data_IF_424213922287
#
_entry.id   IF_424213922287
#
_cell.length_a   1.000
_cell.length_b   1.000
_cell.length_c   1.000
_cell.angle_alpha   90.00
_cell.angle_beta   90.00
_cell.angle_gamma   90.00
#
_symmetry.space_group_name_H-M   'P 1'
#
loop_
_entity.id
_entity.type
_entity.pdbx_description
1 polymer ?
#
# COMPACT_ATOMS: atom_id res chain seq x y z
N UNK A 1 -9.07 -2.37 11.84
CA UNK A 1 -9.10 -0.92 12.06
C UNK A 1 -10.65 -0.92 12.42
N UNK A 2 -10.90 -0.46 13.53
CA UNK A 2 -12.29 -0.39 13.93
C UNK A 2 -13.07 0.90 13.12
N UNK A 3 -12.58 1.82 13.50
CA UNK A 3 -13.14 3.48 12.52
C UNK A 3 -12.81 3.16 10.78
N UNK A 4 -11.56 2.46 10.37
CA UNK A 4 -11.65 1.84 8.88
C UNK A 4 -12.97 1.11 8.49
N UNK A 5 -13.20 -0.16 9.24
CA UNK A 5 -14.40 -0.84 8.82
C UNK A 5 -16.04 -0.04 8.97
N UNK A 6 -15.69 0.61 9.78
CA UNK A 6 -17.24 1.70 10.29
C UNK A 6 -17.58 2.46 8.66
N UNK A 7 -16.22 3.07 8.35
CA UNK A 7 -16.37 4.03 7.53
C UNK A 7 -16.34 3.21 6.27
N UNK A 8 -15.92 2.26 6.03
CA UNK A 8 -16.07 1.32 4.60
C UNK A 8 -17.74 0.95 4.51
N UNK A 9 -18.25 0.56 6.01
CA UNK A 9 -19.38 0.49 5.97
C UNK A 9 -20.38 1.31 5.44
N UNK A 10 -20.22 3.06 6.36
CA UNK A 10 -20.88 3.69 5.90
C UNK A 10 -20.92 4.48 4.47
N UNK A 11 -19.76 4.86 3.98
CA UNK A 11 -19.68 5.11 3.13
C UNK A 11 -18.71 4.55 1.55
N UNK A 12 -18.19 3.20 1.99
CA UNK A 12 -17.66 2.68 0.52
C UNK A 12 -19.50 2.16 -0.57
N UNK A 13 -18.79 1.94 -1.20
CA UNK A 13 -20.04 1.33 -2.32
C UNK A 13 -19.66 0.01 -2.75
N UNK A 14 -20.42 -1.02 -2.94
CA UNK A 14 -19.79 -1.78 -3.65
C UNK A 14 -20.67 -2.37 -4.95
N UNK A 15 -19.77 -2.21 -5.93
CA UNK A 15 -19.72 -2.16 -7.31
C UNK A 15 -20.02 -3.94 -8.17
N UNK A 16 -20.50 -4.51 -8.65
CA UNK A 16 -20.49 -5.41 -9.07
C UNK A 16 -20.40 -6.86 -7.57
N UNK A 17 -19.64 -7.86 -7.75
CA UNK A 17 -19.06 -9.01 -6.97
C UNK A 17 -17.85 -8.97 -6.33
N UNK A 18 -16.94 -7.86 -6.77
CA UNK A 18 -15.62 -7.86 -6.72
C UNK A 18 -14.79 -6.60 -6.10
N UNK A 19 -15.94 -5.60 -6.50
CA UNK A 19 -15.49 -3.84 -6.47
C UNK A 19 -15.86 -3.23 -5.23
N UNK A 20 -14.89 -2.49 -4.28
CA UNK A 20 -15.48 -1.87 -3.23
C UNK A 20 -14.91 -0.65 -4.03
N UNK A 21 -15.36 0.43 -3.68
CA UNK A 21 -15.22 2.00 -4.19
C UNK A 21 -15.44 2.74 -2.89
N UNK A 22 -13.81 3.16 -2.62
CA UNK A 22 -14.00 4.07 -1.58
C UNK A 22 -13.64 5.38 -2.09
N UNK A 23 -13.61 5.83 -2.73
CA UNK A 23 -13.17 7.08 -3.55
C UNK A 23 -13.88 8.89 -3.04
N UNK A 24 -15.20 8.38 -1.32
CA UNK A 24 -15.64 9.37 -1.06
C UNK A 24 -14.29 10.04 0.20
N UNK A 25 -13.64 8.83 0.68
CA UNK A 25 -12.81 9.15 1.85
C UNK A 25 -10.96 9.10 1.22
N UNK A 26 -10.86 8.06 0.58
CA UNK A 26 -9.55 7.31 0.00
C UNK A 26 -8.75 7.42 -1.10
N UNK A 27 -9.52 7.18 -2.09
CA UNK A 27 -9.15 7.13 -3.60
C UNK A 27 -9.35 8.25 -4.62
N UNK A 28 -10.00 9.11 -4.40
CA UNK A 28 -10.30 10.50 -4.79
C UNK A 28 -10.46 11.95 -3.90
N UNK A 29 -11.46 11.79 -3.33
CA UNK A 29 -11.29 12.94 -2.15
C UNK A 29 -11.39 12.02 -0.73
N UNK A 30 -9.85 12.99 -0.13
CA UNK A 30 -8.93 12.34 1.31
C UNK A 30 -9.50 12.76 2.69
N UNK A 31 -10.61 11.70 3.33
CA UNK A 31 -10.41 12.48 4.80
C UNK A 31 -9.04 12.16 5.02
N UNK A 32 -8.68 13.41 5.96
CA UNK A 32 -7.29 13.78 5.99
C UNK A 32 -7.29 13.54 7.70
N UNK A 33 -8.62 13.02 8.40
CA UNK A 33 -8.22 12.84 9.92
C UNK A 33 -8.59 11.33 9.93
N UNK A 34 -9.28 10.98 8.88
CA UNK A 34 -9.48 9.42 8.69
C UNK A 34 -7.42 8.73 8.60
N UNK A 35 -6.76 9.55 7.63
CA UNK A 35 -5.52 9.36 6.86
C UNK A 35 -4.44 9.66 8.34
N UNK A 36 -4.66 10.76 9.02
CA UNK A 36 -3.72 10.43 10.82
C UNK A 36 -3.97 9.81 11.04
N UNK A 37 -5.22 8.67 11.79
CA UNK A 37 -5.37 8.02 12.73
C UNK A 37 -4.84 6.60 12.14
N UNK A 38 -5.03 6.41 10.22
CA UNK A 38 -4.36 5.50 9.60
C UNK A 38 -2.88 5.75 10.09
N UNK A 39 -2.34 6.59 10.08
CA UNK A 39 -0.88 6.73 9.84
C UNK A 39 -0.47 6.47 11.32
N UNK A 40 -0.80 6.69 12.37
CA UNK A 40 -0.37 6.78 13.86
C UNK A 40 -0.99 5.10 13.92
N UNK A 41 -2.00 4.21 13.37
CA UNK A 41 -1.92 2.73 13.82
C UNK A 41 -0.19 2.66 12.82
N UNK A 42 -0.61 2.61 12.16
CA UNK A 42 0.76 1.79 11.59
C UNK A 42 1.99 2.23 11.92
N UNK A 43 2.15 3.79 12.41
CA UNK A 43 3.16 3.96 13.44
C UNK A 43 3.48 3.30 14.55
N UNK A 44 2.48 3.09 15.34
CA UNK A 44 2.73 2.46 16.55
C UNK A 44 3.08 0.91 16.46
N UNK A 45 2.33 0.37 15.27
CA UNK A 45 2.57 -1.21 15.07
C UNK A 45 3.89 -1.08 14.30
N UNK A 46 4.77 -0.44 13.80
CA UNK A 46 5.56 -0.64 13.40
C UNK A 46 7.38 0.15 14.20
N UNK A 47 6.82 1.02 15.42
CA UNK A 47 7.72 1.77 16.08
C UNK A 47 9.31 1.31 16.33
N UNK A 48 9.23 0.11 16.05
CA UNK A 48 10.29 -0.67 17.05
C UNK A 48 11.15 -1.41 15.80
N UNK A 49 10.70 -1.49 14.50
CA UNK A 49 10.55 -1.63 13.70
C UNK A 49 12.34 -1.36 13.05
N UNK A 50 12.88 0.14 13.56
CA UNK A 50 13.57 0.38 12.66
C UNK A 50 14.00 1.22 11.24
N UNK A 51 12.66 1.76 10.64
CA UNK A 51 11.96 1.72 9.74
C UNK A 51 12.68 3.47 9.43
N UNK A 52 13.32 3.72 7.98
CA UNK A 52 13.90 4.89 8.01
C UNK A 52 13.23 5.37 6.91
N UNK A 53 12.40 4.58 6.18
CA UNK A 53 12.01 5.53 4.56
C UNK A 53 10.66 4.49 4.25
N UNK A 54 9.34 5.60 4.19
CA UNK A 54 8.35 5.07 3.14
C UNK A 54 8.35 5.12 1.92
N UNK A 55 7.90 3.83 1.61
CA UNK A 55 7.83 3.84 0.30
C UNK A 55 6.28 3.15 -0.64
N UNK A 56 5.74 4.38 -1.59
CA UNK A 56 4.32 3.46 -1.99
C UNK A 56 4.56 3.59 -3.39
N UNK A 57 3.06 3.59 -4.10
CA UNK A 57 3.17 4.05 -5.01
C UNK A 57 1.72 4.83 -5.06
N UNK A 58 2.57 6.02 -6.56
CA UNK A 58 0.95 6.90 -6.91
C UNK A 58 -0.19 6.01 -7.52
N UNK A 59 -1.53 6.47 -7.28
CA UNK A 59 -1.62 7.96 -6.63
C UNK A 59 -2.51 7.36 -5.55
N UNK A 60 -2.93 6.60 -4.96
CA UNK A 60 -4.03 6.46 -3.61
C UNK A 60 -3.48 6.18 -2.69
N UNK A 61 -2.19 5.41 -2.69
CA UNK A 61 -1.27 4.96 -1.34
C UNK A 61 -0.51 6.33 -1.16
N UNK A 62 -0.41 7.52 -2.09
CA UNK A 62 0.29 8.75 -1.15
C UNK A 62 -0.18 9.36 0.05
N UNK A 63 -1.59 9.50 0.56
CA UNK A 63 -2.20 9.85 1.56
C UNK A 63 -1.90 9.02 2.43
N UNK A 64 -2.06 7.53 2.98
CA UNK A 64 -1.54 7.16 4.12
C UNK A 64 -0.34 6.91 4.03
N UNK A 65 0.49 6.64 2.71
CA UNK A 65 1.86 6.51 3.02
C UNK A 65 2.51 8.31 3.84
N UNK A 66 2.13 9.17 3.35
CA UNK A 66 2.58 10.74 4.08
C UNK A 66 1.83 10.75 5.64
N UNK A 67 0.68 10.32 6.15
CA UNK A 67 0.77 10.56 7.22
C UNK A 67 1.61 9.58 8.37
N UNK A 68 2.16 8.29 7.36
CA UNK A 68 2.63 7.33 8.26
C UNK A 68 4.28 7.43 8.10
N UNK A 69 4.79 8.48 7.57
CA UNK A 69 5.84 8.97 7.41
C UNK A 69 5.94 10.09 8.21
N UNK A 70 5.08 10.70 8.25
CA UNK A 70 5.48 11.78 9.16
C UNK A 70 5.31 11.41 11.20
N UNK A 71 4.49 10.43 11.32
CA UNK A 71 3.89 9.90 12.87
C UNK A 71 5.78 9.21 12.61
N UNK A 72 6.51 8.18 11.87
CA UNK A 72 7.39 8.19 12.14
C UNK A 72 8.70 8.24 12.52
N UNK A 73 8.85 9.85 11.46
CA UNK A 73 9.46 11.07 11.27
C UNK A 73 10.54 10.21 10.08
N UNK A 74 10.21 9.78 9.17
CA UNK A 74 10.67 9.39 8.06
C UNK A 74 10.70 9.89 6.54
N UNK A 75 11.78 10.29 5.77
CA UNK A 75 11.11 10.28 4.57
C UNK A 75 10.25 9.58 3.50
N UNK A 76 9.61 9.72 3.16
CA UNK A 76 8.56 9.16 2.13
C UNK A 76 8.71 9.44 0.62
N UNK A 77 8.84 8.25 -0.27
CA UNK A 77 9.12 8.30 -1.89
C UNK A 77 8.29 7.01 -2.67
N UNK A 78 7.35 8.28 -3.30
CA UNK A 78 6.35 7.26 -4.25
C UNK A 78 7.18 6.44 -5.53
N UNK A 79 6.87 5.79 -5.94
CA UNK A 79 6.72 4.81 -7.39
C UNK A 79 5.75 5.72 -8.34
N UNK A 80 6.32 6.11 -9.51
CA UNK A 80 5.41 6.84 -10.80
C UNK A 80 5.05 5.26 -11.77
N UNK A 81 3.87 5.58 -11.82
CA UNK A 81 3.64 4.81 -13.24
C UNK A 81 4.40 4.75 -14.52
N UNK A 82 4.40 6.63 -14.95
CA UNK A 82 4.84 6.95 -15.83
C UNK A 82 6.33 7.12 -16.19
N UNK A 83 7.12 6.99 -17.35
CA UNK A 83 8.20 7.46 -17.74
C UNK A 83 8.26 8.68 -17.98
N UNK A 84 8.72 9.25 -16.73
CA UNK A 84 9.42 10.62 -16.72
C UNK A 84 10.77 11.04 -17.48
N UNK A 85 10.02 11.21 -18.98
CA UNK A 85 11.56 11.58 -19.85
C UNK A 85 12.60 12.76 -18.60
N UNK A 86 12.68 13.22 -18.38
CA UNK A 86 13.32 14.10 -17.06
C UNK A 86 14.16 13.10 -16.49
N UNK A 87 14.21 12.02 -16.11
CA UNK A 87 14.73 10.89 -15.20
C UNK A 87 16.09 10.24 -16.11
N UNK A 88 17.29 11.17 -16.28
CA UNK A 88 17.84 10.40 -17.44
C UNK A 88 19.28 9.80 -17.03
N UNK A 89 19.03 9.18 -15.68
CA UNK A 89 20.25 7.94 -14.90
C UNK A 89 19.68 7.68 -13.64
N UNK A 90 19.82 6.27 -13.24
CA UNK A 90 19.87 5.76 -12.37
C UNK A 90 18.41 5.54 -11.47
N UNK A 91 17.56 5.44 -12.47
CA UNK A 91 16.12 5.00 -12.81
C UNK A 91 16.03 3.37 -12.50
N UNK A 92 15.41 3.12 -11.04
CA UNK A 92 14.51 1.59 -11.03
C UNK A 92 13.62 1.40 -11.62
N UNK A 93 13.47 0.78 -11.81
CA UNK A 93 11.87 -0.26 -13.04
C UNK A 93 11.43 -1.46 -12.34
N UNK A 94 10.29 -1.68 -12.38
CA UNK A 94 9.45 -3.01 -12.10
C UNK A 94 8.32 -2.77 -12.81
N UNK A 95 8.40 -3.67 -13.84
CA UNK A 95 6.58 -3.97 -14.47
C UNK A 95 5.46 -4.64 -13.38
N UNK A 96 4.34 -3.90 -13.65
CA UNK A 96 3.25 -4.08 -12.76
C UNK A 96 2.21 -4.19 -13.19
N UNK A 97 1.77 -5.99 -13.11
CA UNK A 97 0.29 -6.50 -13.89
C UNK A 97 -0.93 -5.91 -13.43
N UNK A 98 -1.83 -4.96 -13.82
CA UNK A 98 -3.17 -4.30 -13.91
C UNK A 98 -4.26 -5.62 -13.94
N UNK A 99 -5.10 -6.44 -13.44
CA UNK A 99 -5.49 -7.21 -13.39
C UNK A 99 -7.01 -6.71 -13.79
N UNK A 100 -7.23 -5.65 -12.88
CA UNK A 100 -8.78 -4.75 -13.41
C UNK A 100 -8.22 -3.83 -15.05
N UNK A 101 -7.12 -3.78 -15.56
CA UNK A 101 -7.50 -3.38 -16.41
C UNK A 101 -6.79 -3.84 -17.56
N UNK A 102 -5.87 -5.19 -17.06
CA UNK A 102 -5.51 -5.91 -18.17
C UNK A 102 -4.29 -5.35 -19.07
N UNK A 103 -3.58 -4.58 -18.24
CA UNK A 103 -2.55 -4.36 -18.66
C UNK A 103 -1.16 -4.39 -18.09
N UNK A 104 0.10 -4.56 -18.47
CA UNK A 104 1.13 -4.32 -17.65
C UNK A 104 1.66 -2.72 -17.88
N UNK A 105 2.16 -2.54 -16.77
CA UNK A 105 2.55 -1.11 -16.50
C UNK A 105 4.06 -1.01 -16.19
N UNK A 106 5.18 0.07 -16.40
CA UNK A 106 6.29 0.52 -15.50
C UNK A 106 5.82 1.10 -14.91
N UNK A 107 6.77 0.79 -13.12
CA UNK A 107 6.97 1.54 -12.55
C UNK A 107 8.22 1.60 -11.98
N UNK A 108 8.71 2.86 -11.33
CA UNK A 108 9.84 3.60 -11.44
C UNK A 108 9.81 4.64 -10.31
N UNK A 109 11.18 4.48 -9.91
CA UNK A 109 11.81 5.43 -8.55
C UNK A 109 13.20 5.75 -8.61
N UNK A 110 13.59 7.24 -8.22
CA UNK A 110 14.94 7.49 -8.85
C UNK A 110 15.87 6.86 -8.08
N UNK A 111 16.68 6.34 -8.36
CA UNK A 111 17.58 5.19 -7.47
C UNK A 111 18.29 6.34 -6.36
N UNK A 112 18.80 7.49 -6.88
CA UNK A 112 19.11 8.62 -5.82
C UNK A 112 18.61 8.77 -4.26
N UNK A 113 17.34 8.45 -4.28
CA UNK A 113 16.42 8.34 -2.90
C UNK A 113 16.16 7.26 -2.08
N UNK A 114 17.01 6.11 -2.72
CA UNK A 114 17.17 4.71 -2.05
C UNK A 114 19.02 4.33 -2.02
N UNK A 115 19.06 4.03 -0.39
CA UNK A 115 20.48 3.74 -0.56
C UNK A 115 20.36 2.22 0.00
N UNK A 116 21.53 1.36 0.19
CA UNK A 116 21.47 -0.15 0.79
C UNK A 116 21.11 -0.15 2.01
N UNK A 117 21.21 1.23 2.56
CA UNK A 117 21.28 1.02 4.08
C UNK A 117 19.68 1.28 4.78
N UNK A 118 18.68 1.78 3.71
CA UNK A 118 17.51 1.96 3.77
C UNK A 118 16.70 0.37 4.41
N UNK A 119 15.72 0.85 5.22
CA UNK A 119 14.87 -0.31 6.07
C UNK A 119 13.72 0.11 5.28
N UNK A 120 12.83 -0.17 4.54
CA UNK A 120 11.46 0.46 3.89
C UNK A 120 10.18 -0.38 4.50
N UNK A 121 9.53 0.34 4.99
CA UNK A 121 8.33 0.24 4.92
C UNK A 121 7.33 0.53 4.03
N UNK A 122 6.23 -0.19 3.11
CA UNK A 122 5.70 -0.26 2.04
C UNK A 122 4.39 -0.06 2.82
N UNK A 123 3.53 1.40 1.63
CA UNK A 123 2.55 1.25 2.13
C UNK A 123 1.32 1.34 1.36
N UNK A 124 0.80 1.07 1.03
CA UNK A 124 -0.20 0.79 -0.08
C UNK A 124 -1.77 1.02 0.80
N UNK A 125 -2.72 1.52 -0.50
CA UNK A 125 -4.20 2.00 -0.30
C UNK A 125 -4.90 0.31 -0.35
N UNK A 126 -4.51 -0.59 -0.95
CA UNK A 126 -5.71 -1.79 -1.51
C UNK A 126 -4.18 -3.14 -1.55
N UNK A 127 -4.43 -4.34 -0.90
CA UNK A 127 -4.00 -5.28 -1.39
C UNK A 127 -5.02 -5.97 -2.44
N UNK A 128 -5.16 -6.17 -3.54
CA UNK A 128 -5.41 -7.37 -4.20
C UNK A 128 -4.42 -8.60 -4.34
N UNK A 129 -4.19 -8.68 -5.55
CA UNK A 129 -2.87 -9.80 -6.17
C UNK A 129 -1.59 -9.61 -5.96
N UNK A 130 -1.46 -8.30 -5.36
CA UNK A 130 -0.19 -8.53 -4.41
C UNK A 130 0.84 -7.83 -5.37
N UNK A 131 0.96 -7.38 -7.25
CA UNK A 131 1.39 -7.10 -8.12
C UNK A 131 2.12 -5.79 -7.69
N UNK A 132 1.10 -5.08 -7.15
CA UNK A 132 1.95 -3.35 -7.09
C UNK A 132 3.06 -3.26 -5.86
N UNK A 133 2.90 -4.56 -4.70
CA UNK A 133 3.42 -4.32 -3.61
C UNK A 133 4.87 -5.13 -4.19
N UNK A 134 4.71 -6.24 -4.88
CA UNK A 134 5.85 -7.22 -5.61
C UNK A 134 6.70 -6.33 -6.88
N UNK A 135 5.95 -5.06 -6.77
CA UNK A 135 7.06 -4.84 -8.03
C UNK A 135 7.51 -3.63 -6.94
N UNK A 136 7.16 -3.19 -6.22
CA UNK A 136 7.54 -1.85 -5.45
C UNK A 136 8.70 -2.40 -4.75
N UNK A 137 8.65 -3.80 -3.86
CA UNK A 137 9.83 -4.25 -3.66
C UNK A 137 11.21 -5.43 -4.56
N UNK A 138 10.92 -5.65 -5.64
CA UNK A 138 11.47 -5.50 -6.93
C UNK A 138 12.84 -3.83 -6.74
N UNK A 139 12.18 -3.23 -7.13
CA UNK A 139 12.81 -2.07 -7.20
C UNK A 139 13.42 -1.28 -6.07
N UNK A 140 13.53 -1.96 -4.58
CA UNK A 140 14.05 -1.40 -3.59
C UNK A 140 15.28 -2.59 -3.33
N UNK A 141 14.81 -3.82 -3.54
CA UNK A 141 15.98 -4.63 -3.86
C UNK A 141 17.03 -4.65 -4.77
N UNK A 142 16.68 -3.84 -6.10
CA UNK A 142 17.43 -3.35 -7.20
C UNK A 142 18.32 -2.28 -6.32
N UNK A 143 18.02 -1.46 -5.51
CA UNK A 143 19.11 -0.29 -4.70
C UNK A 143 19.69 -0.69 -3.53
N UNK A 144 19.49 -2.26 -3.43
CA UNK A 144 20.27 -2.76 -1.86
C UNK A 144 19.38 -2.26 -0.90
N UNK A 145 18.09 -2.27 -0.97
CA UNK A 145 17.73 -1.65 0.34
C UNK A 145 17.00 -2.77 0.53
N UNK A 146 16.14 -2.52 2.22
CA UNK A 146 15.73 -3.68 2.50
C UNK A 146 14.49 -3.48 2.99
N UNK A 147 13.54 -4.43 2.32
CA UNK A 147 12.17 -4.08 3.28
C UNK A 147 11.37 -4.69 4.04
N UNK A 148 11.70 -4.12 5.00
CA UNK A 148 11.16 -4.84 6.81
C UNK A 148 9.83 -4.59 6.88
N UNK A 149 8.66 -3.90 6.26
CA UNK A 149 7.46 -4.96 6.78
C UNK A 149 6.35 -4.34 5.25
N UNK A 150 5.25 -4.64 5.19
CA UNK A 150 4.13 -4.26 3.97
C UNK A 150 3.23 -4.02 5.04
N UNK A 151 2.40 -2.41 4.43
CA UNK A 151 1.55 -1.57 5.65
C UNK A 151 0.20 -1.63 4.73
N UNK A 152 -1.15 -2.19 4.63
CA UNK A 152 -2.43 -2.02 4.04
C UNK A 152 -3.47 -2.02 4.40
N UNK A 153 -3.80 -0.98 4.04
CA UNK A 153 -4.97 -0.02 4.34
C UNK A 153 -6.52 -0.98 4.51
N UNK A 154 -6.57 -1.38 2.99
CA UNK A 154 -7.17 -2.75 2.53
C UNK A 154 -7.01 -3.41 2.07
N UNK A 155 -6.98 -4.75 2.75
CA UNK A 155 -6.97 -5.78 1.94
C UNK A 155 -8.54 -6.67 1.70
N UNK A 156 -7.75 -7.13 0.20
CA UNK A 156 -9.19 -8.44 -0.42
C UNK A 156 -8.75 -9.87 0.03
N UNK A 157 -8.99 -10.11 1.27
CA UNK A 157 -8.12 -11.43 1.87
C UNK A 157 -8.72 -12.82 0.77
N UNK A 158 -9.64 -12.40 0.28
CA UNK A 158 -10.47 -13.56 -1.00
C UNK A 158 -9.55 -13.47 -2.58
N UNK A 159 -8.06 -13.03 -1.99
CA UNK A 159 -7.39 -12.91 -3.11
C UNK A 159 -5.79 -13.35 -2.39
N UNK A 160 -5.20 -13.68 -3.55
CA UNK A 160 -3.76 -14.09 -2.94
C UNK A 160 -2.72 -13.47 -3.06
N UNK A 161 -2.98 -12.14 -3.02
CA UNK A 161 -1.76 -10.94 -2.51
C UNK A 161 -0.89 -11.14 -1.41
N UNK A 162 -2.02 -11.03 0.07
CA UNK A 162 -1.13 -11.81 0.62
C UNK A 162 -0.12 -13.21 1.13
N UNK A 163 -0.82 -14.16 0.72
CA UNK A 163 -0.10 -15.74 0.70
C UNK A 163 1.42 -15.33 0.00
N UNK A 164 1.22 -14.22 -1.81
CA UNK A 164 1.96 -14.22 -2.33
C UNK A 164 3.25 -13.32 -1.65
N UNK A 165 3.06 -12.33 -0.89
CA UNK A 165 3.82 -11.58 -0.02
C UNK A 165 4.60 -12.50 1.22
N UNK A 166 3.56 -13.57 2.41
CA UNK A 166 4.38 -13.89 2.93
C UNK A 166 5.07 -14.72 2.80
N UNK A 167 4.34 -15.95 1.41
CA UNK A 167 5.93 -16.94 0.66
C UNK A 167 6.89 -16.10 0.57
N UNK A 168 7.21 -14.60 0.14
CA UNK A 168 8.65 -14.19 -0.36
C UNK A 168 9.30 -14.12 1.17
N UNK A 169 8.70 -14.35 2.41
CA UNK A 169 9.24 -13.72 3.55
C UNK A 169 8.51 -12.26 3.51
N UNK A 170 8.09 -11.56 3.76
CA UNK A 170 7.48 -10.30 3.72
C UNK A 170 6.28 -10.64 4.78
N UNK A 171 6.59 -9.62 6.10
CA UNK A 171 5.53 -9.41 7.00
C UNK A 171 4.41 -8.26 6.02
N UNK A 172 3.25 -9.01 6.56
CA UNK A 172 2.04 -8.03 5.85
C UNK A 172 0.62 -7.98 7.16
N UNK A 173 1.10 -6.61 7.41
CA UNK A 173 -0.48 -5.67 8.47
C UNK A 173 -1.42 -4.66 7.96
N UNK A 174 -2.48 -5.57 7.81
CA UNK A 174 -3.53 -5.15 6.86
C UNK A 174 -4.62 -4.29 7.78
N UNK A 175 -5.29 -2.99 8.07
CA UNK A 175 -5.71 -2.39 8.92
C UNK A 175 -7.58 -2.54 8.75
N UNK A 176 -7.82 -3.32 7.44
CA UNK A 176 -9.18 -3.78 7.13
C UNK A 176 -9.01 -4.81 6.33
N UNK A 177 -9.65 -5.79 6.79
CA UNK A 177 -9.41 -7.26 5.95
C UNK A 177 -10.52 -7.35 5.25
N UNK A 178 -11.12 -7.46 4.21
CA UNK A 178 -12.34 -8.24 3.71
C UNK A 178 -12.62 -9.69 3.04
N UNK A 179 -13.16 -10.33 3.95
CA UNK A 179 -13.50 -12.00 4.14
C UNK A 179 -13.99 -12.00 2.63
N UNK A 180 -15.24 -11.18 2.21
CA UNK A 180 -15.97 -11.10 1.15
C UNK A 180 -16.94 -10.36 0.84
N UNK A 181 -18.09 -10.54 -0.10
CA UNK A 181 -19.15 -9.60 -0.31
C UNK A 181 -20.49 -10.42 -0.21
N UNK A 182 -21.16 -9.85 0.66
CA UNK A 182 -22.80 -10.92 0.29
C UNK A 182 -23.77 -9.72 0.87
N UNK A 183 -24.68 -9.93 0.57
CA UNK A 183 -25.55 -9.35 0.05
C UNK A 183 -25.89 -7.57 0.09
N UNK A 184 -24.72 -7.57 -0.92
CA UNK A 184 -24.50 -6.61 -1.05
C UNK A 184 -23.58 -5.54 0.42
N UNK A 185 -23.14 -5.90 1.14
CA UNK A 185 -22.63 -5.31 2.64
C UNK A 185 -21.10 -6.26 2.41
N UNK A 186 -20.01 -5.68 2.75
CA UNK A 186 -18.72 -5.95 3.16
C UNK A 186 -18.92 -6.65 4.64
N UNK A 187 -18.33 -8.10 4.30
CA UNK A 187 -17.99 -8.71 6.02
C UNK A 187 -16.26 -8.76 6.32
N UNK A 188 -16.01 -8.32 6.80
CA UNK A 188 -14.22 -8.38 7.55
C UNK A 188 -14.18 -9.21 7.96
N UNK A 189 -12.88 -10.23 8.00
CA UNK A 189 -12.32 -11.13 8.95
C UNK A 189 -11.75 -10.43 9.73
N UNK A 190 -11.75 -11.40 11.09
CA UNK A 190 -11.77 -10.91 12.39
C UNK A 190 -10.20 -10.43 12.49
N UNK A 191 -9.77 -9.61 13.57
CA UNK A 191 -8.65 -8.73 13.22
C UNK A 191 -7.47 -9.56 13.90
N UNK A 192 -6.47 -9.23 13.72
CA UNK A 192 -4.93 -10.37 14.18
C UNK A 192 -4.28 -9.39 14.60
N UNK A 193 -5.00 -7.90 15.08
CA UNK A 193 -4.15 -7.04 15.37
C UNK A 193 -4.16 -6.74 16.72
#
# INVERSE_FOLDING_TARGET
MKLLEERILKDGNILGENILKVDSFLTHQVDYSLMREIGRTFAEHFKNAGITKVVTIEASGIAPALYVAEELDVPMIFAKKAKNITMNEGILTAEVYSFTKQVTSTVSIAGKFLSPQDKVLIIDDFLANGQAAKGLIQIIEQAGARVEAIGIVIEKSFQDGRELLEKSGHQVVSLARLERFENGRVIFKEAEI
#
